data_IF_926236341928
#
_entry.id   IF_926236341928
#
_cell.length_a   1.000
_cell.length_b   1.000
_cell.length_c   1.000
_cell.angle_alpha   90.00
_cell.angle_beta   90.00
_cell.angle_gamma   90.00
#
_symmetry.space_group_name_H-M   'P 1'
#
loop_
_entity.id
_entity.type
_entity.pdbx_description
1 polymer ?
#
# COMPACT_ATOMS: atom_id res chain seq x y z
N UNK A 1 -56.78 29.60 22.01
CA UNK A 1 -56.15 28.54 21.53
C UNK A 1 -54.94 28.97 20.09
N UNK A 2 -53.76 28.09 20.80
CA UNK A 2 -52.44 28.52 20.45
C UNK A 2 -53.01 27.52 18.99
N UNK A 3 -52.79 27.99 17.69
CA UNK A 3 -53.48 26.84 16.70
C UNK A 3 -50.80 26.34 16.45
N UNK A 4 -50.69 25.16 16.92
CA UNK A 4 -49.41 24.54 17.03
C UNK A 4 -49.29 24.32 15.42
N UNK A 5 -48.11 25.24 14.88
CA UNK A 5 -48.00 25.04 13.47
C UNK A 5 -47.61 23.57 13.08
N UNK A 6 -48.01 22.94 12.58
CA UNK A 6 -47.50 21.77 12.06
C UNK A 6 -45.91 21.64 11.61
N UNK A 7 -45.41 21.01 11.65
CA UNK A 7 -43.45 20.80 10.83
C UNK A 7 -44.06 20.60 9.66
N UNK A 8 -43.47 22.01 8.97
CA UNK A 8 -43.54 22.05 7.39
C UNK A 8 -42.63 20.38 6.90
N UNK A 9 -43.61 19.58 5.91
CA UNK A 9 -43.24 19.18 4.95
C UNK A 9 -41.74 18.59 4.87
N UNK A 10 -40.95 19.82 4.61
CA UNK A 10 -39.39 20.22 4.82
C UNK A 10 -38.73 19.17 6.20
N UNK A 11 -39.09 20.13 6.88
CA UNK A 11 -38.56 19.64 8.37
C UNK A 11 -38.61 18.10 8.56
N UNK A 12 -40.28 17.53 8.21
CA UNK A 12 -40.17 16.03 8.21
C UNK A 12 -38.63 15.61 7.22
N UNK A 13 -38.73 15.84 6.21
CA UNK A 13 -37.85 15.02 5.32
C UNK A 13 -36.34 15.15 5.50
N UNK A 14 -36.06 16.26 6.39
CA UNK A 14 -34.66 16.74 6.94
C UNK A 14 -34.88 15.84 8.52
N UNK A 15 -35.27 15.42 8.93
CA UNK A 15 -35.80 14.78 9.95
C UNK A 15 -35.74 13.47 9.96
N UNK A 16 -35.94 12.88 9.11
CA UNK A 16 -35.73 11.65 7.98
C UNK A 16 -34.18 11.08 8.04
N UNK A 17 -34.08 12.34 6.62
CA UNK A 17 -32.13 12.20 6.49
C UNK A 17 -31.60 12.21 8.07
N UNK A 18 -31.79 12.67 8.51
CA UNK A 18 -30.49 12.79 9.77
C UNK A 18 -30.91 11.72 10.66
N UNK A 19 -32.05 11.31 10.72
CA UNK A 19 -31.79 9.87 11.56
C UNK A 19 -31.85 8.91 10.44
N UNK A 20 -32.13 8.64 9.07
CA UNK A 20 -30.65 7.73 8.42
C UNK A 20 -29.43 7.78 8.99
N UNK A 21 -28.84 9.21 8.14
CA UNK A 21 -27.75 9.09 8.42
C UNK A 21 -26.70 8.92 10.52
N UNK A 22 -27.63 8.93 11.06
CA UNK A 22 -27.03 8.83 12.48
C UNK A 22 -27.13 6.95 12.49
N UNK A 23 -28.42 6.50 12.02
CA UNK A 23 -28.24 5.40 11.83
C UNK A 23 -27.42 4.25 11.40
N UNK A 24 -26.93 4.95 9.72
CA UNK A 24 -25.53 4.39 9.01
C UNK A 24 -24.26 4.68 9.67
N UNK A 25 -24.01 5.65 10.99
CA UNK A 25 -22.92 6.00 11.79
C UNK A 25 -22.95 4.94 12.37
N UNK A 26 -24.09 4.97 13.03
CA UNK A 26 -24.16 3.37 14.39
C UNK A 26 -24.17 2.51 13.76
N UNK A 27 -24.52 1.62 12.84
CA UNK A 27 -23.95 0.71 11.94
C UNK A 27 -22.68 0.53 11.66
N UNK A 28 -22.07 1.65 11.12
CA UNK A 28 -20.40 1.55 11.12
C UNK A 28 -19.75 1.10 11.82
N UNK A 29 -20.08 2.16 13.34
CA UNK A 29 -19.41 2.28 14.51
C UNK A 29 -19.59 0.60 15.17
N UNK A 30 -21.35 0.22 15.47
CA UNK A 30 -21.59 -0.91 16.38
C UNK A 30 -20.98 -2.12 15.45
N UNK A 31 -21.21 -2.67 14.16
CA UNK A 31 -20.78 -3.48 13.48
C UNK A 31 -19.37 -3.50 12.44
N UNK A 32 -18.59 -2.26 13.15
CA UNK A 32 -16.89 -1.88 12.20
C UNK A 32 -17.22 -2.12 10.80
N UNK A 33 -18.26 -1.97 10.03
CA UNK A 33 -17.98 -1.42 8.90
C UNK A 33 -17.03 0.16 8.72
N UNK A 34 -16.24 -0.45 7.54
CA UNK A 34 -15.73 0.99 7.37
C UNK A 34 -16.91 1.98 5.98
N UNK A 35 -17.52 2.70 6.13
CA UNK A 35 -18.38 3.37 4.71
C UNK A 35 -17.34 3.94 3.98
N UNK A 36 -15.71 4.31 4.44
CA UNK A 36 -14.84 4.96 4.12
C UNK A 36 -13.57 3.82 3.48
N UNK A 37 -13.11 4.46 2.08
CA UNK A 37 -11.73 3.70 1.97
C UNK A 37 -10.85 3.67 3.45
N UNK A 38 -10.56 5.27 3.45
CA UNK A 38 -9.84 5.72 4.40
C UNK A 38 -9.93 4.68 6.15
N UNK A 39 -11.54 4.56 6.18
CA UNK A 39 -11.60 3.86 7.34
C UNK A 39 -10.76 2.39 7.82
N UNK A 40 -11.06 2.13 6.40
CA UNK A 40 -10.54 0.52 6.26
C UNK A 40 -9.30 0.49 6.12
N UNK A 41 -8.57 1.22 5.61
CA UNK A 41 -6.71 1.25 5.35
C UNK A 41 -6.55 1.69 7.40
N UNK A 42 -7.01 2.08 8.05
CA UNK A 42 -6.33 2.86 9.30
C UNK A 42 -7.04 1.66 10.13
N UNK A 43 -7.90 0.81 10.12
CA UNK A 43 -8.07 -0.47 10.81
C UNK A 43 -7.15 -1.14 10.43
N UNK A 44 -6.80 -1.34 8.99
CA UNK A 44 -5.38 -2.38 8.67
C UNK A 44 -4.23 -1.60 9.39
N UNK A 45 -4.19 -0.23 9.50
CA UNK A 45 -2.92 -0.16 9.94
C UNK A 45 -3.02 -0.09 12.00
N UNK A 46 -4.11 -0.29 12.34
CA UNK A 46 -4.20 -1.05 13.79
C UNK A 46 -4.07 -2.41 13.61
N UNK A 47 -4.56 -3.36 12.96
CA UNK A 47 -4.33 -4.84 12.40
C UNK A 47 -2.95 -5.26 12.54
N UNK A 48 -1.85 -4.62 11.69
CA UNK A 48 -0.53 -4.42 11.72
C UNK A 48 0.64 -3.80 12.37
N UNK A 49 -0.35 -3.51 13.95
CA UNK A 49 0.21 -3.32 14.96
C UNK A 49 1.11 -1.67 14.84
N UNK A 50 0.90 -1.18 13.35
CA UNK A 50 1.48 0.21 13.36
C UNK A 50 0.87 1.37 13.99
N UNK A 51 -0.35 1.18 14.37
CA UNK A 51 -1.48 2.18 15.08
C UNK A 51 -1.22 3.60 14.61
N UNK A 52 -1.29 4.20 15.04
CA UNK A 52 -1.73 6.13 14.27
C UNK A 52 -0.96 6.52 12.87
N UNK A 53 -1.44 5.58 11.88
CA UNK A 53 -0.40 6.05 10.72
C UNK A 53 -1.60 7.15 10.02
N UNK A 54 -0.53 7.44 8.91
CA UNK A 54 -1.10 9.17 7.83
C UNK A 54 -0.80 8.60 6.28
N UNK A 55 -2.24 8.66 5.48
CA UNK A 55 -1.42 8.93 4.18
C UNK A 55 -0.70 9.59 3.60
N UNK A 56 0.16 8.70 3.12
CA UNK A 56 1.22 9.54 2.17
C UNK A 56 1.05 9.82 0.74
N UNK A 57 0.44 8.52 0.01
CA UNK A 57 -0.14 8.68 -1.35
C UNK A 57 -1.58 7.76 -1.30
N UNK A 58 -1.71 7.83 -2.23
CA UNK A 58 -3.02 6.67 -2.73
C UNK A 58 -2.65 6.78 -4.33
N UNK A 59 -2.69 5.58 -4.62
CA UNK A 59 -2.99 4.70 -6.08
C UNK A 59 -4.40 4.29 -6.50
N UNK A 60 -4.35 4.11 -7.75
CA UNK A 60 -6.19 3.32 -8.35
C UNK A 60 -5.40 2.88 -9.67
N UNK A 61 -5.57 1.16 -8.93
CA UNK A 61 -4.46 0.41 -10.48
C UNK A 61 -5.57 -0.34 -10.50
N UNK A 62 -6.81 -0.10 -11.68
CA UNK A 62 -7.88 -0.49 -12.04
C UNK A 62 -7.92 -1.73 -13.07
N UNK A 63 -6.93 -2.28 -13.49
CA UNK A 63 -6.09 -2.56 -13.97
C UNK A 63 -6.24 -4.23 -13.26
N UNK A 64 -5.93 -4.57 -12.13
CA UNK A 64 -6.51 -5.85 -11.29
C UNK A 64 -7.58 -5.69 -10.90
N UNK A 65 -7.94 -4.96 -10.07
CA UNK A 65 -9.72 -5.05 -9.51
C UNK A 65 -9.89 -3.52 -9.87
N UNK A 66 -11.15 -3.15 -10.32
CA UNK A 66 -11.70 -1.33 -10.51
C UNK A 66 -12.42 -0.83 -8.89
N UNK A 67 -12.27 -1.61 -7.98
CA UNK A 67 -12.33 -0.78 -6.78
C UNK A 67 -11.78 -0.82 -5.99
N UNK A 68 -10.41 -1.55 -6.06
CA UNK A 68 -8.79 -1.38 -5.59
C UNK A 68 -8.42 0.01 -4.92
N UNK A 69 -8.42 0.45 -4.11
CA UNK A 69 -7.42 1.77 -3.58
C UNK A 69 -6.14 1.40 -3.10
N UNK A 70 -5.02 1.32 -3.18
CA UNK A 70 -3.52 1.16 -2.53
C UNK A 70 -3.24 2.66 -2.04
N UNK A 71 -3.16 2.57 -1.23
CA UNK A 71 -2.35 3.71 0.38
C UNK A 71 -1.16 3.49 0.72
N UNK A 72 -0.02 4.10 0.61
CA UNK A 72 1.09 4.35 1.38
C UNK A 72 1.14 4.94 2.35
N UNK A 73 1.40 4.55 3.66
CA UNK A 73 1.10 4.87 4.99
C UNK A 73 1.95 5.13 5.84
N UNK A 74 1.91 6.36 6.50
CA UNK A 74 3.13 6.37 7.40
C UNK A 74 3.07 6.63 8.78
N UNK A 75 3.76 6.20 9.70
CA UNK A 75 4.28 6.72 11.40
C UNK A 75 5.26 6.95 11.43
N UNK A 76 5.36 7.35 12.59
CA UNK A 76 6.67 7.64 13.39
C UNK A 76 8.20 6.48 12.62
N UNK A 77 7.52 5.26 12.92
CA UNK A 77 8.47 3.61 13.05
C UNK A 77 8.38 2.76 11.87
N UNK A 78 7.23 3.24 11.04
CA UNK A 78 6.90 2.70 9.72
C UNK A 78 6.09 2.73 9.06
N UNK A 79 6.34 1.74 7.92
CA UNK A 79 5.57 2.52 6.63
C UNK A 79 5.11 1.59 5.85
N UNK A 80 3.55 1.31 5.94
CA UNK A 80 2.45 0.22 5.52
C UNK A 80 1.98 0.83 3.83
N UNK A 81 2.16 -0.47 3.26
CA UNK A 81 1.37 -0.37 1.99
C UNK A 81 -0.26 -1.07 2.59
N UNK A 82 -1.18 -0.64 1.69
CA UNK A 82 -2.32 -1.24 2.50
C UNK A 82 -3.13 -1.27 0.78
N UNK A 83 -4.14 -1.97 1.13
CA UNK A 83 -5.10 -2.18 -0.31
C UNK A 83 -6.64 -2.20 0.76
N UNK A 84 -7.35 -1.53 -0.16
CA UNK A 84 -8.82 -1.46 0.11
C UNK A 84 -9.64 -1.77 -0.69
N UNK A 85 -10.92 -2.00 -0.95
CA UNK A 85 -11.80 -2.14 -2.04
C UNK A 85 -13.28 -2.28 -1.49
N UNK A 86 -14.11 -1.78 -2.47
CA UNK A 86 -15.24 -1.58 -1.68
C UNK A 86 -15.92 -3.03 -2.15
N UNK A 87 -16.77 -3.72 -1.07
CA UNK A 87 -17.25 -5.06 -1.26
C UNK A 87 -18.99 -4.45 -1.00
N UNK A 88 -19.75 -5.43 -0.53
CA UNK A 88 -21.00 -5.09 -0.15
C UNK A 88 -21.46 -5.21 0.87
N UNK A 89 -20.33 -5.18 1.84
CA UNK A 89 -20.86 -4.63 2.93
C UNK A 89 -20.21 -3.22 3.21
N UNK A 90 -19.16 -3.07 2.57
CA UNK A 90 -18.49 -1.90 2.93
C UNK A 90 -16.97 -1.53 2.60
N UNK A 91 -16.43 -0.81 2.57
CA UNK A 91 -15.18 -0.80 1.99
C UNK A 91 -14.46 -2.09 3.43
N UNK A 92 -13.28 -2.70 2.63
CA UNK A 92 -12.75 -3.70 3.21
C UNK A 92 -11.52 -3.93 2.68
N UNK A 93 -10.46 -4.61 3.47
CA UNK A 93 -8.99 -4.52 3.42
C UNK A 93 -8.59 -5.78 2.62
N UNK A 94 -7.71 -6.34 2.26
CA UNK A 94 -7.07 -7.69 1.35
C UNK A 94 -6.02 -7.63 1.87
N UNK A 95 -4.89 -7.22 2.08
CA UNK A 95 -3.65 -7.18 3.31
C UNK A 95 -3.46 -5.49 3.45
N UNK A 96 -2.49 -5.40 4.40
CA UNK A 96 -1.56 -4.53 4.94
C UNK A 96 0.10 -5.07 5.02
N UNK A 97 0.97 -4.73 4.57
CA UNK A 97 2.37 -4.71 4.31
C UNK A 97 2.89 -3.69 4.76
N UNK A 98 3.78 -4.18 6.08
CA UNK A 98 4.49 -3.19 6.93
C UNK A 98 5.63 -3.14 6.87
N UNK A 99 6.82 -2.34 7.01
CA UNK A 99 8.17 -2.26 7.05
C UNK A 99 8.22 -1.20 8.11
N UNK A 100 8.92 -1.78 9.32
CA UNK A 100 9.67 -1.18 10.15
C UNK A 100 10.77 -0.40 9.97
N UNK A 101 10.54 0.88 10.62
CA UNK A 101 11.87 1.48 9.95
C UNK A 101 12.28 1.95 11.16
N UNK A 102 12.24 1.84 12.82
CA UNK A 102 12.66 2.03 13.39
C UNK A 102 14.99 2.30 13.67
N UNK A 103 14.63 1.94 12.95
CA UNK A 103 16.66 2.07 12.38
C UNK A 103 17.03 3.07 12.24
N UNK A 104 18.56 3.10 11.96
CA UNK A 104 19.36 4.19 11.27
C UNK A 104 19.54 3.97 10.09
N UNK A 105 18.76 2.73 9.56
CA UNK A 105 19.40 2.30 7.91
C UNK A 105 18.92 3.90 7.22
N UNK A 106 19.49 4.05 6.34
CA UNK A 106 19.85 4.68 4.84
C UNK A 106 18.49 4.95 3.95
N UNK A 107 17.97 3.77 4.31
CA UNK A 107 16.84 3.33 3.52
C UNK A 107 15.59 2.06 3.99
N UNK A 108 14.88 2.14 4.41
CA UNK A 108 13.66 1.05 4.29
C UNK A 108 13.27 0.94 3.09
N UNK A 109 13.11 -0.88 3.00
CA UNK A 109 12.23 -1.12 1.28
C UNK A 109 11.25 -2.56 1.86
N UNK A 110 10.27 -2.58 1.58
CA UNK A 110 9.17 -4.04 1.48
C UNK A 110 8.75 -4.30 0.15
N UNK A 111 8.30 -5.72 0.45
CA UNK A 111 8.04 -5.85 -1.45
C UNK A 111 6.23 -6.47 -0.71
N UNK A 112 5.46 -6.17 -1.53
CA UNK A 112 4.38 -7.31 -1.60
C UNK A 112 3.78 -7.54 -3.18
N UNK A 113 3.32 -8.96 -3.15
CA UNK A 113 2.41 -9.15 -4.15
C UNK A 113 1.22 -9.99 -4.70
N UNK A 114 0.78 -8.99 -5.33
CA UNK A 114 -0.85 -9.46 -5.41
C UNK A 114 -1.11 -9.91 -7.05
N UNK A 115 -1.84 -11.45 -6.63
CA UNK A 115 -2.05 -11.72 -7.70
C UNK A 115 -3.57 -11.71 -7.86
N UNK A 116 -4.35 -11.46 -9.02
CA UNK A 116 -5.73 -12.14 -9.91
C UNK A 116 -6.20 -12.55 -11.07
N UNK A 117 -6.51 -12.98 -10.71
CA UNK A 117 -6.54 -14.34 -12.20
C UNK A 117 -5.46 -14.09 -13.25
N UNK A 118 -5.18 -14.14 -13.87
CA UNK A 118 -3.68 -13.92 -15.16
C UNK A 118 -3.20 -12.59 -14.88
N UNK A 119 -2.90 -11.96 -13.70
CA UNK A 119 -2.39 -10.65 -13.17
C UNK A 119 -1.44 -10.83 -12.67
N UNK A 120 -0.03 -10.10 -12.10
CA UNK A 120 0.40 -10.14 -10.86
C UNK A 120 0.83 -8.89 -10.66
N UNK A 121 0.76 -8.17 -9.60
CA UNK A 121 1.42 -6.66 -9.44
C UNK A 121 2.42 -7.14 -8.32
N UNK A 122 3.40 -6.60 -8.63
CA UNK A 122 4.44 -5.98 -7.30
C UNK A 122 4.34 -5.10 -7.11
N UNK A 123 4.26 -4.62 -5.90
CA UNK A 123 4.42 -3.53 -5.06
C UNK A 123 5.55 -3.06 -4.07
N UNK A 124 6.40 -2.16 -4.47
CA UNK A 124 7.76 -2.28 -4.23
C UNK A 124 7.32 -0.78 -3.34
N UNK A 125 7.71 -0.41 -1.67
CA UNK A 125 7.75 0.59 -1.60
C UNK A 125 8.65 0.90 -0.10
N UNK A 126 8.77 2.17 0.67
CA UNK A 126 9.92 2.27 0.76
C UNK A 126 10.27 3.76 1.81
N UNK A 127 10.97 3.96 3.21
CA UNK A 127 11.24 4.80 3.42
C UNK A 127 12.81 5.32 2.94
N UNK A 128 13.20 6.50 2.19
CA UNK A 128 14.18 6.90 2.17
C UNK A 128 14.77 7.95 3.80
N UNK A 129 15.82 7.45 4.50
CA UNK A 129 16.23 8.40 5.16
C UNK A 129 17.34 9.37 5.08
N UNK A 130 18.61 8.90 4.31
CA UNK A 130 19.62 9.45 3.86
C UNK A 130 19.11 10.86 2.57
N UNK A 131 19.19 11.70 3.27
CA UNK A 131 18.58 12.82 1.94
C UNK A 131 19.73 12.87 0.82
N UNK A 132 20.93 12.03 0.79
CA UNK A 132 22.23 12.69 -0.08
C UNK A 132 21.48 10.91 -1.23
N UNK A 133 20.59 10.42 -0.89
CA UNK A 133 20.13 9.22 -1.97
C UNK A 133 19.16 9.92 -3.04
N UNK A 134 19.46 9.80 -4.11
CA UNK A 134 18.74 10.89 -5.53
C UNK A 134 18.17 9.56 -6.37
N UNK A 135 18.88 8.15 -6.44
CA UNK A 135 18.04 7.33 -6.99
C UNK A 135 17.81 5.93 -5.97
N UNK A 136 16.69 5.61 -6.28
CA UNK A 136 16.20 4.28 -6.03
C UNK A 136 15.75 2.98 -7.03
N UNK A 137 16.64 1.61 -6.98
CA UNK A 137 16.99 0.92 -8.05
C UNK A 137 16.27 -0.52 -7.64
N UNK A 138 14.74 -0.76 -8.31
CA UNK A 138 14.48 -2.14 -7.61
C UNK A 138 14.87 -3.55 -8.88
N UNK A 139 16.25 -4.16 -8.54
CA UNK A 139 16.21 -5.20 -9.61
C UNK A 139 15.87 -6.17 -8.84
N UNK A 140 14.85 -7.06 -10.08
CA UNK A 140 14.18 -8.27 -9.79
C UNK A 140 15.24 -9.26 -10.49
N UNK A 141 15.97 -9.89 -9.21
CA UNK A 141 16.88 -10.87 -10.02
C UNK A 141 16.07 -12.51 -9.94
N UNK A 142 16.52 -13.25 -10.80
CA UNK A 142 15.89 -14.97 -11.03
C UNK A 142 17.39 -15.35 -10.81
N UNK A 143 17.03 -16.27 -9.68
CA UNK A 143 17.94 -17.48 -9.33
C UNK A 143 17.08 -19.06 -10.39
N UNK A 144 18.39 -19.10 -10.92
CA UNK A 144 18.63 -20.71 -11.43
C UNK A 144 19.66 -21.32 -10.85
N UNK A 145 19.02 -22.53 -11.10
CA UNK A 145 20.23 -23.69 -10.43
C UNK A 145 21.17 -23.97 -12.01
N UNK A 146 22.63 -23.74 -12.65
CA UNK A 146 23.05 -24.13 -13.38
C UNK A 146 24.13 -25.05 -12.96
N UNK A 147 24.04 -26.54 -13.57
CA UNK A 147 24.99 -27.33 -13.03
C UNK A 147 25.31 -27.42 -11.28
N UNK A 148 24.18 -27.11 -10.51
CA UNK A 148 24.53 -27.01 -9.07
C UNK A 148 25.00 -25.61 -8.15
N UNK A 149 25.18 -24.77 -9.50
CA UNK A 149 25.41 -23.52 -8.90
C UNK A 149 24.19 -22.51 -8.90
N UNK A 150 23.42 -21.99 -7.77
CA UNK A 150 22.68 -20.92 -8.09
C UNK A 150 23.07 -20.12 -8.80
N UNK A 151 22.68 -19.44 -10.16
CA UNK A 151 23.13 -18.43 -10.54
C UNK A 151 21.98 -17.33 -11.04
N UNK A 152 22.45 -15.59 -10.15
CA UNK A 152 21.11 -14.91 -9.70
C UNK A 152 21.61 -13.98 -11.95
N UNK A 153 20.41 -13.40 -12.33
CA UNK A 153 20.56 -13.01 -13.16
C UNK A 153 19.38 -11.60 -13.06
N UNK A 154 19.59 -10.68 -13.45
CA UNK A 154 18.99 -9.52 -13.46
C UNK A 154 17.96 -9.62 -14.78
N UNK A 155 16.25 -9.91 -14.62
CA UNK A 155 15.20 -9.85 -15.33
C UNK A 155 14.69 -8.29 -15.56
N UNK A 156 14.67 -7.45 -14.55
CA UNK A 156 13.96 -5.77 -15.01
C UNK A 156 14.41 -5.28 -13.74
N UNK A 157 14.96 -4.17 -14.25
CA UNK A 157 15.18 -3.01 -13.72
C UNK A 157 14.34 -1.83 -13.41
N UNK A 158 13.79 -1.86 -12.11
CA UNK A 158 12.87 -0.45 -12.08
C UNK A 158 13.97 0.41 -11.51
N UNK A 159 13.49 1.64 -11.79
CA UNK A 159 14.59 2.98 -10.96
C UNK A 159 13.44 4.04 -11.34
N UNK A 160 13.58 4.70 -10.02
CA UNK A 160 12.88 5.79 -9.52
C UNK A 160 13.94 6.97 -8.87
N UNK A 161 13.74 7.81 -9.77
CA UNK A 161 14.77 8.98 -9.70
C UNK A 161 14.20 9.87 -8.57
N UNK A 162 14.52 10.99 -7.86
CA UNK A 162 14.34 11.76 -6.95
C UNK A 162 13.54 12.56 -7.10
N UNK A 163 12.97 13.17 -8.75
CA UNK A 163 11.57 13.80 -8.74
C UNK A 163 9.96 13.15 -9.03
N UNK A 164 10.39 11.71 -8.96
CA UNK A 164 9.38 10.45 -8.45
C UNK A 164 9.15 10.35 -7.13
N UNK A 165 9.84 10.81 -6.36
CA UNK A 165 10.30 10.82 -4.95
C UNK A 165 9.19 10.97 -4.11
N UNK A 166 8.11 10.29 -3.21
CA UNK A 166 7.03 10.39 -2.84
C UNK A 166 6.95 11.18 -1.05
N UNK A 167 6.57 12.61 -0.95
CA UNK A 167 6.82 13.04 0.20
C UNK A 167 5.52 12.75 1.16
N UNK A 168 6.15 12.59 2.23
CA UNK A 168 4.61 12.88 3.49
C UNK A 168 5.09 13.64 4.60
N UNK A 169 4.36 14.42 4.75
CA UNK A 169 5.20 15.42 5.66
C UNK A 169 6.80 15.78 5.89
N UNK A 170 7.14 15.29 6.54
CA UNK A 170 8.88 15.75 6.59
C UNK A 170 9.48 14.28 6.48
N UNK A 171 8.92 13.44 5.62
CA UNK A 171 9.72 12.22 5.48
C UNK A 171 9.73 11.72 3.57
N UNK A 172 10.49 11.28 3.34
CA UNK A 172 10.75 10.82 1.87
C UNK A 172 10.49 9.14 1.18
N UNK A 173 9.98 8.95 0.71
CA UNK A 173 9.44 7.69 0.41
C UNK A 173 9.73 7.36 -0.88
N UNK A 174 9.43 6.17 -1.57
CA UNK A 174 9.41 5.64 -3.19
C UNK A 174 8.17 4.66 -3.29
N UNK A 175 7.62 4.55 -4.15
CA UNK A 175 6.68 3.67 -4.17
C UNK A 175 6.47 3.37 -5.67
N UNK A 176 6.50 2.05 -5.96
CA UNK A 176 6.49 1.68 -7.69
C UNK A 176 5.38 0.44 -7.30
N UNK A 177 4.58 0.37 -8.35
CA UNK A 177 3.59 -0.61 -8.78
C UNK A 177 3.59 -0.91 -10.09
N UNK A 178 4.37 -2.53 -10.55
CA UNK A 178 4.67 -2.72 -11.48
C UNK A 178 3.87 -4.29 -11.98
N UNK A 179 3.42 -4.48 -13.30
CA UNK A 179 2.96 -5.88 -13.95
C UNK A 179 4.00 -6.71 -13.80
N UNK A 180 3.89 -8.18 -12.93
CA UNK A 180 4.70 -8.79 -13.23
C UNK A 180 4.50 -9.76 -14.29
N UNK A 181 5.07 -10.64 -15.41
CA UNK A 181 4.79 -11.54 -16.04
C UNK A 181 4.42 -13.10 -15.33
N UNK A 182 3.27 -13.11 -15.60
CA UNK A 182 2.91 -14.95 -15.06
C UNK A 182 4.07 -16.03 -15.67
N UNK A 183 4.74 -15.61 -16.82
CA UNK A 183 5.52 -16.53 -17.50
C UNK A 183 6.71 -16.62 -16.63
N UNK A 184 6.54 -17.18 -15.10
CA UNK A 184 7.76 -17.21 -14.92
C UNK A 184 8.16 -18.97 -14.90
N UNK A 185 9.08 -19.55 -15.03
CA UNK A 185 9.18 -21.21 -14.89
C UNK A 185 8.51 -21.32 -13.28
N UNK A 186 7.64 -22.33 -12.74
CA UNK A 186 7.28 -22.66 -11.62
C UNK A 186 8.42 -22.98 -10.42
N UNK A 187 9.55 -23.34 -10.99
CA UNK A 187 10.95 -23.57 -10.35
C UNK A 187 11.88 -22.14 -10.21
N UNK A 188 11.27 -20.81 -10.92
CA UNK A 188 12.26 -19.59 -10.60
C UNK A 188 11.57 -19.01 -9.36
N UNK A 189 12.47 -18.59 -8.20
CA UNK A 189 12.37 -18.19 -7.55
C UNK A 189 12.93 -16.60 -7.80
N UNK A 190 11.87 -15.81 -7.88
CA UNK A 190 12.37 -14.25 -7.83
C UNK A 190 12.40 -13.31 -6.54
N UNK A 191 13.78 -12.42 -6.93
CA UNK A 191 14.38 -12.21 -5.43
C UNK A 191 14.47 -10.16 -6.07
N UNK A 192 13.56 -9.81 -5.44
CA UNK A 192 13.63 -8.14 -5.26
C UNK A 192 14.80 -7.93 -4.79
N UNK A 193 16.05 -6.99 -5.15
CA UNK A 193 17.04 -6.68 -4.70
C UNK A 193 16.77 -4.63 -4.68
N UNK A 194 17.02 -3.98 -3.26
CA UNK A 194 17.34 -2.69 -3.33
C UNK A 194 18.57 -2.08 -3.60
N UNK A 195 18.71 -1.43 -4.55
CA UNK A 195 20.18 -0.64 -4.40
C UNK A 195 19.67 0.89 -4.68
N UNK A 196 20.23 1.80 -4.03
CA UNK A 196 20.45 3.03 -3.60
C UNK A 196 21.36 3.54 -4.06
N UNK A 197 21.56 5.18 -4.86
CA UNK A 197 22.40 5.42 -5.32
C UNK A 197 22.60 7.17 -4.84
N UNK A 198 23.61 7.37 -4.60
CA UNK A 198 23.93 9.17 -4.82
C UNK A 198 24.14 9.85 -6.13
N UNK A 199 24.29 10.86 -5.81
CA UNK A 199 24.32 12.11 -6.52
C UNK A 199 25.05 11.34 -8.10
N UNK A 200 26.39 11.10 -7.39
CA UNK A 200 27.79 10.38 -8.04
C UNK A 200 27.94 9.30 -8.85
N UNK A 201 26.33 8.48 -8.53
CA UNK A 201 26.17 7.25 -8.99
C UNK A 201 26.96 6.38 -8.07
N UNK A 202 27.11 6.54 -7.17
CA UNK A 202 27.72 5.63 -5.76
C UNK A 202 26.41 4.97 -4.71
N UNK A 203 27.00 3.18 -4.87
CA UNK A 203 25.90 2.92 -4.23
C UNK A 203 25.73 3.53 -2.48
N UNK A 204 24.86 3.87 -2.17
CA UNK A 204 24.60 4.15 -0.58
C UNK A 204 23.95 3.12 0.39
N UNK A 205 23.19 2.01 -0.24
CA UNK A 205 22.67 0.68 0.27
C UNK A 205 22.56 -0.34 -0.69
N UNK A 206 22.64 -1.46 -0.37
CA UNK A 206 22.04 -2.58 -1.17
C UNK A 206 21.51 -3.98 -0.25
N UNK A 207 20.84 -4.38 -0.61
CA UNK A 207 20.20 -5.57 0.08
C UNK A 207 18.76 -6.15 -0.38
N UNK A 208 18.60 -7.74 -0.72
CA UNK A 208 17.62 -8.82 -0.82
C UNK A 208 16.65 -7.79 -0.13
N UNK A 209 15.19 -7.56 -0.44
CA UNK A 209 13.89 -7.20 -0.03
C UNK A 209 13.42 -8.47 0.61
N UNK A 210 13.28 -8.75 1.53
CA UNK A 210 12.86 -9.67 2.16
C UNK A 210 10.89 -9.35 2.16
N UNK A 211 10.48 -10.70 1.86
CA UNK A 211 8.99 -10.51 1.19
C UNK A 211 7.98 -10.24 2.32
N UNK A 212 7.18 -9.17 2.50
CA UNK A 212 6.52 -8.46 3.70
C UNK A 212 5.08 -9.42 3.93
N UNK A 213 5.01 -10.07 3.27
CA UNK A 213 3.15 -10.86 3.40
C UNK A 213 3.16 -11.31 1.90
N UNK A 214 2.23 -12.29 2.11
CA UNK A 214 2.09 -12.97 0.62
C UNK A 214 0.33 -13.16 0.41
N UNK A 215 -0.51 -12.49 -0.65
CA UNK A 215 -1.71 -12.36 -0.46
C UNK A 215 -1.89 -13.10 -1.82
N UNK A 216 -2.91 -14.31 -2.42
CA UNK A 216 -3.09 -14.82 -3.48
C UNK A 216 -4.57 -15.32 -3.70
N UNK A 217 -5.72 -14.15 -4.18
CA UNK A 217 -7.00 -14.83 -4.13
C UNK A 217 -7.44 -15.08 -5.82
N UNK A 218 -8.05 -16.47 -5.83
CA UNK A 218 -8.16 -16.92 -7.24
C UNK A 218 -9.89 -16.34 -7.31
#
# INVERSE_FOLDING_TARGET
MRRKKLPSRKRQALWRVLLALVSLLLVDHIFGIALLPIQAVRREAEHEGIGRAWVVERKWEPSLYKTHLFYLMENERAVMLGDTHLSPLGWETMFGATVDCTGEEPIYAGYHQISHDDKVLGCYFGQINDPAIETVVISIQQEEYDQGKAVRSELRRLTVEQEDFVTGRDRTFFWIMEPLPLEQSPEAVCYPVMIAYDAEGRIAAEFDIECCTYSGYG
#
